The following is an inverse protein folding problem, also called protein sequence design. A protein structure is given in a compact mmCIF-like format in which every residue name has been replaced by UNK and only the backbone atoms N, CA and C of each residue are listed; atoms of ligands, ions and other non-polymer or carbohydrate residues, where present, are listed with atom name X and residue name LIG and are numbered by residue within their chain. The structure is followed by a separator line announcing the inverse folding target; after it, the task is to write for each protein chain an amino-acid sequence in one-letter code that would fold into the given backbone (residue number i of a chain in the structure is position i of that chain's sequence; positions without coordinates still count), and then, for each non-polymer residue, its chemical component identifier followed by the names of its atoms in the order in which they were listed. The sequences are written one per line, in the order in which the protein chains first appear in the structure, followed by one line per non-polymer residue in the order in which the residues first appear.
data_IF_043733108959
#
_entry.id   IF_043733108959
#
_cell.length_a   1.000
_cell.length_b   1.000
_cell.length_c   1.000
_cell.angle_alpha   90.00
_cell.angle_beta   90.00
_cell.angle_gamma   90.00
#
_symmetry.space_group_name_H-M   'P 1'
#
loop_
_entity.id
_entity.type
_entity.pdbx_description
1 polymer ?
#
# COMPACT_ATOMS: atom_id res chain seq x y z
N UNK A 1 -25.54 -10.14 20.01
CA UNK A 1 -26.06 -9.79 18.93
C UNK A 1 -25.58 -8.35 18.58
N UNK A 2 -24.51 -7.50 19.22
CA UNK A 2 -23.87 -6.16 18.79
C UNK A 2 -22.65 -6.80 18.08
N UNK A 3 -22.14 -7.83 19.05
CA UNK A 3 -20.86 -8.52 18.86
C UNK A 3 -20.87 -9.56 17.26
N UNK A 4 -22.18 -10.27 17.16
CA UNK A 4 -22.54 -10.99 16.04
C UNK A 4 -22.60 -9.97 14.46
N UNK A 5 -23.61 -8.70 14.82
CA UNK A 5 -23.67 -7.47 13.83
C UNK A 5 -22.27 -7.25 13.86
N UNK A 6 -21.30 -6.75 14.40
CA UNK A 6 -20.28 -6.43 13.74
C UNK A 6 -19.26 -7.17 13.42
N UNK A 7 -19.11 -8.60 13.96
CA UNK A 7 -18.54 -9.48 13.02
C UNK A 7 -19.12 -9.93 11.89
N UNK A 8 -20.42 -10.23 11.05
CA UNK A 8 -20.81 -10.44 9.91
C UNK A 8 -20.48 -8.84 9.24
N UNK A 9 -20.47 -7.86 9.54
CA UNK A 9 -20.17 -6.34 8.75
C UNK A 9 -18.73 -6.46 8.32
N UNK A 10 -17.99 -6.88 9.42
CA UNK A 10 -16.25 -7.36 8.93
C UNK A 10 -16.12 -8.02 7.82
N UNK A 11 -17.17 -9.48 8.00
CA UNK A 11 -17.30 -10.37 7.45
C UNK A 11 -17.62 -10.22 5.62
N UNK A 12 -18.56 -8.94 5.92
CA UNK A 12 -19.28 -8.92 4.20
C UNK A 12 -18.15 -7.23 3.67
N UNK A 13 -17.68 -6.81 4.51
CA UNK A 13 -16.72 -5.75 3.93
C UNK A 13 -15.35 -6.58 3.55
N UNK A 14 -15.08 -7.35 3.97
CA UNK A 14 -14.00 -8.13 3.87
C UNK A 14 -14.45 -8.86 2.25
N UNK A 15 -14.96 -9.88 2.01
CA UNK A 15 -15.75 -10.57 0.77
C UNK A 15 -15.77 -9.06 -0.13
N UNK A 16 -16.51 -8.29 0.03
CA UNK A 16 -16.37 -7.26 -0.87
C UNK A 16 -14.91 -6.71 -1.39
N UNK A 17 -14.27 -6.73 -0.52
CA UNK A 17 -12.93 -5.99 -0.71
C UNK A 17 -12.11 -7.13 -1.71
N UNK A 18 -11.99 -8.66 -1.37
CA UNK A 18 -11.61 -9.45 -1.92
C UNK A 18 -11.86 -9.74 -3.31
N UNK A 19 -13.33 -9.60 -3.78
CA UNK A 19 -13.98 -9.92 -4.52
C UNK A 19 -13.72 -8.26 -5.89
N UNK A 20 -13.55 -7.06 -5.51
CA UNK A 20 -12.86 -5.99 -6.16
C UNK A 20 -11.73 -6.33 -6.28
N UNK A 21 -11.08 -6.65 -5.65
CA UNK A 21 -9.16 -6.80 -5.57
C UNK A 21 -9.15 -7.86 -6.99
N UNK A 22 -10.38 -9.05 -7.01
CA UNK A 22 -9.63 -10.39 -7.88
C UNK A 22 -10.24 -9.64 -9.57
N UNK A 23 -11.42 -8.69 -9.52
CA UNK A 23 -12.06 -8.08 -11.12
C UNK A 23 -10.64 -7.01 -11.34
N UNK A 24 -10.26 -6.27 -10.32
CA UNK A 24 -8.72 -5.22 -10.29
C UNK A 24 -8.18 -5.82 -11.04
N UNK A 25 -7.58 -7.01 -10.46
CA UNK A 25 -6.62 -7.80 -10.77
C UNK A 25 -6.71 -8.63 -12.01
N UNK A 26 -7.46 -9.09 -12.74
CA UNK A 26 -7.57 -9.69 -13.72
C UNK A 26 -7.71 -8.37 -15.29
N UNK A 27 -8.32 -7.27 -14.83
CA UNK A 27 -8.06 -6.19 -15.40
C UNK A 27 -6.24 -5.53 -15.71
N UNK A 28 -5.64 -6.03 -15.03
CA UNK A 28 -3.75 -5.76 -14.98
C UNK A 28 -3.01 -6.70 -15.37
N UNK A 29 -2.87 -7.01 -16.93
CA UNK A 29 -2.29 -7.86 -17.84
C UNK A 29 -0.62 -6.57 -17.40
N UNK A 30 0.48 -6.87 -17.12
CA UNK A 30 1.54 -6.19 -17.12
C UNK A 30 2.11 -6.47 -18.97
N UNK A 31 1.86 -4.93 -19.47
CA UNK A 31 2.79 -5.02 -20.51
C UNK A 31 4.74 -4.96 -20.49
N UNK A 32 4.77 -4.64 -19.57
CA UNK A 32 6.30 -4.45 -19.24
C UNK A 32 6.73 -3.96 -17.50
N UNK A 33 8.12 -3.68 -17.63
CA UNK A 33 8.37 -3.10 -16.30
C UNK A 33 8.77 -2.22 -16.11
N UNK A 34 7.96 -1.40 -15.11
CA UNK A 34 8.08 0.40 -14.81
C UNK A 34 9.32 0.48 -13.89
N UNK A 35 10.01 1.38 -14.11
CA UNK A 35 11.68 1.52 -13.09
C UNK A 35 10.83 2.18 -12.05
N UNK A 36 11.75 1.96 -10.49
CA UNK A 36 11.21 2.31 -9.51
C UNK A 36 10.90 4.14 -8.82
N UNK A 37 11.90 4.96 -10.49
CA UNK A 37 11.31 5.92 -10.99
C UNK A 37 10.15 6.49 -11.19
N UNK A 38 9.51 5.80 -12.35
CA UNK A 38 7.97 5.37 -12.68
C UNK A 38 7.23 5.43 -11.73
N UNK A 39 7.22 4.44 -10.79
CA UNK A 39 6.49 4.25 -9.47
C UNK A 39 6.57 5.45 -8.53
N UNK A 40 7.31 6.63 -8.37
CA UNK A 40 7.40 7.69 -7.59
C UNK A 40 6.69 9.09 -8.51
N UNK A 41 6.70 9.03 -9.58
CA UNK A 41 6.40 9.74 -10.23
C UNK A 41 4.60 10.47 -9.56
N UNK A 42 4.82 12.37 -9.44
CA UNK A 42 3.84 12.63 -9.08
C UNK A 42 4.36 12.95 -7.34
N UNK A 43 4.70 11.94 -6.65
CA UNK A 43 4.71 12.42 -5.36
C UNK A 43 5.68 13.36 -4.71
N UNK A 44 6.50 13.84 -5.46
CA UNK A 44 7.72 14.95 -5.77
C UNK A 44 6.98 16.09 -5.77
N UNK A 45 6.53 15.90 -6.70
CA UNK A 45 5.11 17.26 -7.38
C UNK A 45 4.22 17.31 -6.07
N UNK A 46 3.55 16.24 -5.42
CA UNK A 46 2.50 16.55 -5.04
C UNK A 46 3.02 16.81 -3.25
N UNK A 47 4.32 16.17 -3.08
CA UNK A 47 4.81 17.37 -1.74
C UNK A 47 5.16 18.76 -1.93
N UNK A 48 5.51 19.39 -3.14
CA UNK A 48 6.21 20.17 -3.05
C UNK A 48 4.64 21.19 -3.00
N UNK A 49 3.71 20.55 -4.11
CA UNK A 49 2.25 21.36 -3.87
C UNK A 49 1.94 21.59 -2.74
N UNK A 50 1.71 20.36 -1.67
CA UNK A 50 1.04 20.85 -0.51
C UNK A 50 1.71 21.49 0.37
N UNK A 51 3.39 21.89 0.55
CA UNK A 51 4.24 22.26 1.38
C UNK A 51 3.33 24.11 0.98
N UNK A 52 2.57 24.16 -0.01
CA UNK A 52 2.39 25.96 0.22
C UNK A 52 0.67 26.00 1.06
N UNK A 53 0.61 25.12 1.21
CA UNK A 53 -1.03 24.71 1.87
C UNK A 53 -0.37 25.01 3.72
N UNK A 54 1.01 25.29 3.66
CA UNK A 54 1.20 24.95 5.52
C UNK A 54 1.15 25.99 5.79
N UNK A 55 1.16 27.23 5.13
CA UNK A 55 0.75 28.61 5.21
C UNK A 55 -0.60 29.19 5.66
N UNK A 56 -1.46 28.25 4.83
CA UNK A 56 -3.12 28.64 4.78
C UNK A 56 -3.49 28.64 6.10
N UNK A 57 -4.63 29.13 6.53
CA UNK A 57 -5.52 28.89 7.84
C UNK A 57 -7.14 28.30 7.64
N UNK A 58 -7.27 27.47 6.44
CA UNK A 58 -8.15 26.40 6.13
C UNK A 58 -8.19 25.45 7.32
N UNK A 59 -9.11 24.53 7.97
CA UNK A 59 -9.42 23.41 8.47
C UNK A 59 -8.39 22.75 7.97
N UNK A 60 -8.49 22.55 6.61
CA UNK A 60 -7.33 21.33 5.86
C UNK A 60 -6.11 22.29 5.75
N UNK A 61 -5.64 23.18 5.84
CA UNK A 61 -4.19 23.68 5.68
C UNK A 61 -3.53 23.71 6.89
N UNK A 62 -4.50 23.81 8.44
CA UNK A 62 -4.16 23.47 9.47
C UNK A 62 -3.72 21.81 9.37
N UNK A 63 -4.16 20.97 9.12
CA UNK A 63 -4.00 19.55 9.17
C UNK A 63 -2.96 19.32 8.43
N UNK A 64 -2.45 19.72 7.24
CA UNK A 64 -1.31 19.76 6.49
C UNK A 64 -0.01 20.40 7.46
N UNK A 65 -0.44 21.36 7.69
CA UNK A 65 0.41 22.63 8.08
C UNK A 65 1.04 20.98 9.68
N UNK A 66 0.38 20.73 10.80
CA UNK A 66 0.72 20.09 11.99
C UNK A 66 0.80 18.91 11.75
N UNK A 67 0.84 18.15 10.26
CA UNK A 67 1.10 16.83 10.09
C UNK A 67 2.60 16.58 8.83
N UNK A 68 2.61 18.10 8.97
CA UNK A 68 4.09 18.60 7.51
C UNK A 68 5.24 17.34 7.87
N UNK A 69 5.37 17.19 9.29
CA UNK A 69 6.63 16.57 9.67
C UNK A 69 6.05 14.75 9.14
N UNK A 70 5.13 14.54 9.04
CA UNK A 70 4.58 12.92 8.89
C UNK A 70 4.65 12.52 7.40
N UNK A 71 3.93 13.99 6.71
CA UNK A 71 3.70 13.83 5.34
C UNK A 71 5.23 14.02 4.34
N UNK A 72 6.09 14.18 5.05
CA UNK A 72 7.72 14.44 4.32
C UNK A 72 8.13 13.12 4.79
N UNK A 73 8.09 12.75 5.88
CA UNK A 73 8.91 11.34 6.19
C UNK A 73 8.01 10.52 5.45
N UNK A 74 7.12 10.28 5.29
CA UNK A 74 6.53 8.96 4.65
C UNK A 74 6.85 9.13 3.24
N UNK A 75 6.78 10.44 2.48
CA UNK A 75 7.42 10.98 0.94
C UNK A 75 8.69 10.06 0.94
N UNK A 76 9.49 10.17 1.46
CA UNK A 76 10.67 9.88 1.81
C UNK A 76 10.75 8.68 2.11
N UNK A 77 10.36 7.62 2.94
CA UNK A 77 10.19 6.45 2.82
C UNK A 77 9.45 5.64 1.73
N UNK A 78 8.29 6.34 0.98
CA UNK A 78 7.87 5.93 -0.36
C UNK A 78 9.01 6.05 -1.32
N UNK A 79 9.96 7.22 -1.57
CA UNK A 79 10.95 7.12 -2.38
C UNK A 79 12.02 6.13 -2.17
N UNK A 80 12.38 6.08 -0.99
CA UNK A 80 13.43 5.20 -0.87
C UNK A 80 13.13 3.91 -1.00
N UNK A 81 11.98 3.06 -0.38
CA UNK A 81 11.44 1.93 -1.18
C UNK A 81 11.21 0.95 -1.97
N UNK A 82 10.19 2.36 -3.19
CA UNK A 82 9.67 2.16 -4.33
C UNK A 82 11.00 2.15 -5.01
N UNK A 83 12.77 2.99 -4.64
CA UNK A 83 13.68 2.31 -5.52
C UNK A 83 14.72 1.48 -5.33
N UNK A 84 14.50 1.22 -3.61
CA UNK A 84 14.87 -0.28 -3.16
C UNK A 84 14.31 -1.67 -4.03
N UNK A 85 12.99 -1.56 -4.17
CA UNK A 85 11.97 -2.53 -5.21
C UNK A 85 12.40 -2.88 -6.42
N UNK A 86 13.29 -1.60 -7.09
CA UNK A 86 13.57 -1.81 -8.65
C UNK A 86 12.87 -1.84 -9.72
N UNK A 87 13.14 -2.90 -10.71
CA UNK A 87 11.63 -2.59 -11.62
C UNK A 87 10.64 -3.52 -11.43
N UNK A 88 9.68 -3.21 -11.32
CA UNK A 88 8.16 -3.57 -11.05
C UNK A 88 7.32 -3.65 -12.14
N UNK A 89 6.45 -4.92 -12.63
CA UNK A 89 5.62 -5.31 -13.86
C UNK A 89 4.45 -4.04 -13.85
N UNK A 90 3.94 -3.68 -15.06
CA UNK A 90 3.57 -2.43 -15.34
C UNK A 90 2.80 -2.67 -16.39
N UNK A 91 1.79 -1.86 -16.23
CA UNK A 91 0.51 -1.30 -17.34
C UNK A 91 0.89 0.32 -17.97
N UNK A 92 1.03 0.41 -18.84
CA UNK A 92 1.07 1.41 -19.48
C UNK A 92 2.12 2.62 -18.73
N UNK A 93 3.28 2.28 -18.23
CA UNK A 93 4.64 2.71 -17.59
C UNK A 93 3.91 2.78 -15.83
N UNK A 94 2.62 2.52 -15.48
CA UNK A 94 2.46 2.61 -14.25
C UNK A 94 2.68 0.97 -13.40
N UNK A 95 3.49 0.95 -12.17
CA UNK A 95 3.58 -0.15 -11.67
C UNK A 95 2.40 -0.86 -11.80
N UNK A 96 2.07 -2.40 -11.69
CA UNK A 96 0.95 -2.90 -11.19
C UNK A 96 0.22 -2.73 -9.38
N UNK A 97 1.48 -2.21 -8.59
CA UNK A 97 1.34 -3.03 -7.47
C UNK A 97 0.72 -0.90 -6.86
N UNK A 98 1.39 -0.12 -7.58
CA UNK A 98 0.67 1.37 -7.69
C UNK A 98 -0.95 1.58 -7.79
N UNK A 99 -1.60 1.20 -9.06
CA UNK A 99 -2.70 0.64 -8.95
C UNK A 99 -3.47 -0.35 -8.26
N UNK A 100 -3.17 -1.20 -7.88
CA UNK A 100 -3.46 -1.47 -6.56
C UNK A 100 -3.74 -1.37 -5.31
N UNK A 101 -2.56 -0.43 -4.93
CA UNK A 101 -2.80 0.36 -3.42
C UNK A 101 -3.82 1.95 -3.74
N UNK A 102 -3.48 2.11 -5.59
CA UNK A 102 -4.85 3.44 -5.16
C UNK A 102 -6.26 2.77 -5.20
N UNK A 103 -6.92 1.33 -5.91
CA UNK A 103 -7.86 0.97 -5.82
C UNK A 103 -7.73 1.05 -3.96
N UNK A 104 -7.06 0.45 -3.10
CA UNK A 104 -7.18 0.01 -2.06
C UNK A 104 -7.60 0.99 -1.03
N UNK A 105 -6.96 1.99 -1.67
CA UNK A 105 -7.17 3.49 -1.05
C UNK A 105 -8.57 3.71 -1.06
N UNK A 106 -8.97 4.19 -2.11
CA UNK A 106 -9.78 4.45 -2.61
C UNK A 106 -11.18 3.77 -2.66
N UNK A 107 -11.39 2.86 -2.46
CA UNK A 107 -12.09 1.73 -1.53
C UNK A 107 -12.95 1.67 -0.73
N UNK A 108 -11.36 2.40 0.77
CA UNK A 108 -11.62 2.45 1.90
C UNK A 108 -11.98 4.33 2.18
N UNK A 109 -12.07 5.00 1.28
CA UNK A 109 -12.48 6.76 0.90
C UNK A 109 -11.35 6.99 2.18
N UNK A 110 -10.11 6.59 1.58
CA UNK A 110 -9.32 7.25 2.28
C UNK A 110 -8.68 6.47 3.41
N UNK A 111 -9.32 5.57 4.20
CA UNK A 111 -8.69 4.70 5.34
C UNK A 111 -8.62 3.48 4.67
N UNK A 112 -7.20 3.31 5.55
CA UNK A 112 -6.19 2.17 5.26
C UNK A 112 -5.98 1.50 7.04
N UNK A 113 -6.75 0.34 6.86
CA UNK A 113 -6.20 -1.03 7.84
C UNK A 113 -5.01 -1.74 7.51
N UNK A 114 -4.74 -2.78 8.76
CA UNK A 114 -3.99 -4.20 8.20
C UNK A 114 -5.00 -4.81 7.85
N UNK A 115 -6.34 -4.78 8.33
CA UNK A 115 -7.41 -5.93 7.83
C UNK A 115 -7.77 -5.70 6.17
N UNK A 116 -7.78 -4.44 6.14
CA UNK A 116 -8.16 -3.69 4.72
C UNK A 116 -7.34 -4.67 3.96
N UNK A 117 -5.83 -4.08 3.67
CA UNK A 117 -4.36 -4.51 3.35
C UNK A 117 -4.55 -6.01 2.91
N UNK A 118 -5.23 -6.72 4.05
CA UNK A 118 -4.81 -8.38 4.22
C UNK A 118 -5.83 -8.87 2.98
N UNK A 119 -7.13 -8.44 3.16
CA UNK A 119 -8.37 -8.64 2.71
C UNK A 119 -8.28 -8.60 1.28
N UNK A 120 -7.81 -7.23 0.69
CA UNK A 120 -7.33 -6.93 -0.51
C UNK A 120 -6.18 -7.72 -1.17
N UNK A 121 -5.26 -7.88 -0.63
CA UNK A 121 -4.05 -8.38 -1.23
C UNK A 121 -4.12 -9.67 -1.49
N UNK A 122 -5.21 -10.56 -0.31
CA UNK A 122 -5.59 -11.97 -0.01
C UNK A 122 -6.64 -12.28 -1.96
N UNK A 123 -7.50 -11.41 -1.53
CA UNK A 123 -7.83 -11.12 -3.06
C UNK A 123 -7.81 -11.08 -4.17
N UNK A 124 -6.78 -10.28 -4.48
CA UNK A 124 -5.68 -9.58 -5.46
C UNK A 124 -4.91 -11.25 -5.87
N UNK A 125 -4.40 -11.49 -5.08
CA UNK A 125 -3.51 -12.52 -5.71
C UNK A 125 -4.03 -13.90 -5.89
N UNK A 126 -5.43 -14.49 -5.98
CA UNK A 126 -6.28 -15.36 -6.05
C UNK A 126 -6.19 -15.10 -8.16
N UNK A 127 -6.13 -13.79 -8.65
CA UNK A 127 -6.08 -13.93 -9.92
C UNK A 127 -4.73 -13.35 -10.40
N UNK A 128 -4.09 -12.72 -9.39
CA UNK A 128 -2.23 -12.49 -9.87
C UNK A 128 -1.68 -12.57 -8.77
N UNK A 129 -0.48 -13.55 -8.32
CA UNK A 129 0.33 -13.41 -7.96
C UNK A 129 1.10 -12.51 -7.67
N UNK A 130 1.54 -11.67 -6.93
CA UNK A 130 2.81 -11.03 -6.43
C UNK A 130 3.83 -11.42 -6.09
N UNK A 131 4.93 -10.75 -7.05
CA UNK A 131 6.37 -11.28 -6.44
C UNK A 131 6.56 -10.63 -4.99
N UNK A 132 7.81 -11.05 -4.38
CA UNK A 132 8.11 -10.51 -2.97
C UNK A 132 8.75 -9.06 -3.69
N UNK A 133 8.96 -8.53 -4.79
CA UNK A 133 9.64 -7.40 -4.84
C UNK A 133 7.97 -6.41 -4.88
N UNK A 134 7.39 -6.86 -5.80
CA UNK A 134 6.12 -6.08 -5.56
C UNK A 134 5.05 -5.70 -4.04
N UNK A 135 5.02 -6.84 -3.49
CA UNK A 135 4.89 -6.75 -1.83
C UNK A 135 5.56 -6.04 -1.10
N UNK A 136 6.92 -6.02 -1.09
CA UNK A 136 7.74 -4.94 -0.93
C UNK A 136 7.56 -3.30 -0.89
N UNK A 137 7.02 -3.45 -2.32
CA UNK A 137 6.40 -2.27 -2.78
C UNK A 137 5.40 -1.78 -2.77
N UNK A 138 4.23 -2.35 -2.13
CA UNK A 138 2.76 -2.19 -1.79
C UNK A 138 2.91 -0.66 -0.72
N UNK A 139 3.41 -0.86 0.24
CA UNK A 139 3.31 -0.06 1.68
C UNK A 139 3.91 1.30 1.07
N UNK A 140 5.08 1.27 0.27
CA UNK A 140 5.55 2.85 -0.31
C UNK A 140 4.36 3.14 -1.37
N UNK A 141 3.50 2.31 -1.64
CA UNK A 141 2.73 3.23 -3.09
C UNK A 141 1.41 3.07 -2.03
N UNK A 142 1.26 2.81 -1.14
CA UNK A 142 -0.27 3.15 -0.54
C UNK A 142 0.26 4.66 0.05
N UNK A 143 1.60 4.88 1.09
CA UNK A 143 2.01 6.02 1.06
C UNK A 143 2.23 7.05 0.50
N UNK A 144 2.63 6.54 -1.33
CA UNK A 144 2.57 7.72 -2.54
C UNK A 144 1.12 7.81 -2.65
N UNK A 145 -0.04 6.90 -2.76
CA UNK A 145 -1.63 7.48 -3.34
C UNK A 145 -2.00 8.13 -2.22
N UNK A 146 -1.72 7.89 -0.51
CA UNK A 146 -2.08 8.98 0.34
C UNK A 146 -1.80 10.41 0.23
N UNK A 147 -0.53 10.55 -0.42
CA UNK A 147 0.19 11.74 -0.13
C UNK A 147 -0.70 12.53 -1.78
N UNK A 148 -0.48 11.64 -2.82
CA UNK A 148 -1.00 12.02 -4.24
C UNK A 148 -2.85 12.35 -3.80
N UNK A 149 -3.71 11.47 -3.30
CA UNK A 149 -5.32 12.07 -2.75
C UNK A 149 -4.76 13.27 -1.90
N UNK A 150 -4.30 13.46 -1.11
CA UNK A 150 -3.80 14.51 -0.27
C UNK A 150 -3.80 15.73 -1.14
N UNK A 151 -3.07 15.74 -1.93
CA UNK A 151 -2.68 17.09 -2.79
C UNK A 151 -3.67 17.18 -3.85
N UNK A 152 -4.76 16.24 -4.18
CA UNK A 152 -5.93 16.56 -5.13
C UNK A 152 -6.85 17.00 -4.48
N UNK A 153 -6.97 16.87 -2.86
CA UNK A 153 -8.24 17.24 -2.23
C UNK A 153 -7.98 18.44 -1.74
N UNK A 154 -6.22 18.97 -1.78
CA UNK A 154 -5.78 20.25 -2.00
C UNK A 154 -5.93 21.51 -2.76
N UNK A 155 -6.23 21.04 -4.03
CA UNK A 155 -6.63 21.26 -4.98
C UNK A 155 -8.34 21.55 -5.29
N UNK A 156 -9.18 20.41 -4.88
CA UNK A 156 -10.68 20.37 -4.58
C UNK A 156 -11.76 21.07 -3.30
N UNK A 157 -11.89 19.89 -3.06
CA UNK A 157 -12.68 20.33 -1.61
C UNK A 157 -12.81 20.90 -0.42
N UNK A 158 -10.99 20.40 -0.32
CA UNK A 158 -10.32 20.73 0.97
C UNK A 158 -11.23 20.44 2.59
N UNK A 159 -11.59 18.76 2.22
CA UNK A 159 -12.33 18.59 3.00
C UNK A 159 -11.55 17.90 4.33
N UNK A 160 -11.48 18.58 5.41
CA UNK A 160 -11.09 18.11 6.68
C UNK A 160 -11.10 16.40 7.40
N UNK A 161 -12.53 16.34 7.09
CA UNK A 161 -12.64 14.74 7.28
C UNK A 161 -11.79 14.51 6.25
N UNK A 162 -11.69 14.43 4.75
CA UNK A 162 -10.62 13.73 3.84
C UNK A 162 -9.49 13.80 4.95
N UNK A 163 -8.60 14.71 4.78
CA UNK A 163 -7.50 14.90 5.26
C UNK A 163 -6.98 14.28 6.41
N UNK A 164 -7.95 14.58 7.09
CA UNK A 164 -8.15 13.82 8.70
C UNK A 164 -7.86 11.98 8.57
N UNK A 165 -8.84 11.40 7.37
CA UNK A 165 -8.73 9.94 7.32
C UNK A 165 -7.39 10.01 6.50
N UNK A 166 -6.77 10.38 5.32
CA UNK A 166 -5.83 10.34 4.98
C UNK A 166 -4.33 10.33 5.52
N UNK A 167 -3.83 11.40 6.39
CA UNK A 167 -3.42 11.45 7.88
C UNK A 167 -3.26 10.51 8.28
N UNK A 168 -3.79 9.59 8.76
CA UNK A 168 -4.02 8.45 9.57
C UNK A 168 -4.04 7.51 9.13
N UNK A 169 -3.89 7.61 8.35
CA UNK A 169 -3.67 6.36 7.18
C UNK A 169 -2.09 6.40 6.53
N UNK A 170 -1.80 7.70 6.85
CA UNK A 170 0.21 7.68 6.59
C UNK A 170 0.52 7.41 8.23
N UNK A 171 -0.01 7.56 9.13
CA UNK A 171 0.41 7.66 10.37
C UNK A 171 0.60 5.97 10.60
N UNK A 172 -0.65 5.45 10.25
CA UNK A 172 -0.85 3.90 10.33
C UNK A 172 0.49 3.37 9.67
N UNK A 173 0.15 3.44 8.77
CA UNK A 173 1.43 2.93 7.31
C UNK A 173 2.82 3.75 8.19
N UNK A 174 3.24 4.46 8.53
CA UNK A 174 4.53 4.68 8.92
C UNK A 174 4.99 4.57 10.36
N UNK A 175 3.97 4.26 11.42
CA UNK A 175 4.11 3.70 12.74
C UNK A 175 3.95 2.12 13.10
N UNK A 176 3.52 1.58 12.14
CA UNK A 176 2.76 0.15 12.46
C UNK A 176 3.89 -0.24 11.39
N UNK A 177 4.67 -1.61 11.98
CA UNK A 177 5.45 -2.75 11.64
C UNK A 177 4.80 -3.33 10.85
N UNK A 178 4.49 -3.77 9.39
CA UNK A 178 3.44 -4.56 8.69
C UNK A 178 4.73 -5.23 7.66
N UNK A 179 5.62 -5.55 8.40
CA UNK A 179 6.53 -6.82 7.89
C UNK A 179 5.67 -8.28 8.02
N UNK A 180 5.30 -8.82 9.15
CA UNK A 180 4.94 -9.66 9.47
C UNK A 180 3.33 -10.03 8.79
N UNK A 181 2.92 -9.08 7.92
CA UNK A 181 1.87 -8.90 7.25
C UNK A 181 1.82 -9.00 6.51
N UNK A 182 3.12 -8.49 4.97
CA UNK A 182 3.44 -8.38 4.08
C UNK A 182 4.29 -10.37 4.01
N UNK A 183 4.46 -10.96 4.68
CA UNK A 183 5.40 -12.01 4.83
C UNK A 183 3.98 -13.09 4.89
N UNK A 184 2.86 -13.14 5.46
CA UNK A 184 1.94 -13.97 5.49
C UNK A 184 1.44 -14.25 4.43
N UNK A 185 1.86 -12.58 3.51
CA UNK A 185 1.21 -12.65 1.57
C UNK A 185 1.74 -13.09 0.59
N UNK A 186 3.08 -13.49 1.27
CA UNK A 186 3.82 -14.07 0.22
C UNK A 186 4.10 -15.09 0.30
N UNK A 187 3.04 -15.50 -1.28
CA UNK A 187 3.47 -16.69 -1.55
C UNK A 187 4.41 -17.85 -2.24
N UNK A 188 5.33 -17.41 -2.17
CA UNK A 188 6.44 -17.96 -2.39
C UNK A 188 6.98 -18.63 -0.47
N UNK A 189 6.38 -17.47 0.28
CA UNK A 189 7.47 -18.04 1.49
C UNK A 189 6.04 -19.05 2.13
N UNK A 190 5.23 -19.14 1.72
CA UNK A 190 3.94 -19.77 1.92
C UNK A 190 4.40 -21.63 1.47
N UNK A 191 4.54 -21.72 0.68
CA UNK A 191 5.22 -22.43 0.37
C UNK A 191 6.47 -23.12 0.07
N UNK A 192 7.37 -22.51 0.56
CA UNK A 192 8.58 -22.75 1.17
C UNK A 192 8.31 -23.32 2.83
N UNK A 193 7.39 -22.73 3.32
CA UNK A 193 7.16 -23.09 4.63
C UNK A 193 6.76 -24.37 4.97
N UNK A 194 6.19 -25.12 3.62
CA UNK A 194 5.54 -26.37 3.31
C UNK A 194 7.08 -27.13 3.35
N UNK A 195 8.16 -27.18 3.38
CA UNK A 195 9.26 -28.08 2.81
C UNK A 195 8.85 -28.94 3.22
N UNK A 196 9.31 -29.97 3.03
CA UNK A 196 9.01 -31.42 3.53
C UNK A 196 10.55 -32.49 4.28
N UNK A 197 11.35 -31.57 4.30
CA UNK A 197 13.16 -31.75 4.90
C UNK A 197 12.62 -30.94 5.80
N UNK A 198 11.78 -30.03 6.07
CA UNK A 198 11.42 -29.08 7.63
C UNK A 198 13.14 -28.74 7.99
N UNK A 199 13.82 -27.85 7.04
CA UNK A 199 14.61 -26.91 7.13
C UNK A 199 14.13 -25.44 6.75
N UNK A 200 13.84 -25.68 5.82
CA UNK A 200 13.40 -23.98 5.63
C UNK A 200 12.36 -23.37 6.44
N UNK A 201 11.33 -23.70 7.49
CA UNK A 201 10.73 -23.10 8.95
C UNK A 201 11.83 -22.89 9.88
N UNK A 202 13.03 -23.98 10.18
CA UNK A 202 13.73 -24.02 11.02
C UNK A 202 15.23 -22.86 10.75
N UNK A 203 14.89 -22.12 9.41
CA UNK A 203 15.90 -20.84 9.14
C UNK A 203 15.69 -19.46 10.02
N UNK A 204 16.88 -18.63 10.16
CA UNK A 204 16.51 -17.47 10.79
C UNK A 204 15.31 -17.01 9.69
N UNK A 205 15.01 -15.63 9.73
CA UNK A 205 14.25 -15.05 9.31
C UNK A 205 15.13 -14.42 7.96
N UNK A 206 16.20 -13.70 8.17
CA UNK A 206 17.45 -13.47 7.43
C UNK A 206 17.69 -14.37 6.47
N UNK A 207 17.80 -15.78 6.71
CA UNK A 207 18.45 -16.58 6.00
C UNK A 207 16.92 -17.28 4.78
N UNK A 208 15.83 -17.24 5.56
CA UNK A 208 14.49 -17.22 4.38
C UNK A 208 14.55 -16.27 3.64
N UNK A 209 14.80 -14.93 4.04
CA UNK A 209 14.56 -13.92 2.86
C UNK A 209 15.59 -13.76 1.97
N UNK A 210 16.78 -14.03 2.12
CA UNK A 210 18.04 -14.72 1.40
C UNK A 210 17.41 -15.84 0.44
N UNK A 211 17.47 -17.01 0.99
CA UNK A 211 16.50 -17.74 0.17
C UNK A 211 15.21 -17.56 -0.86
N UNK A 212 14.51 -16.92 -0.60
CA UNK A 212 13.36 -16.58 -1.15
C UNK A 212 13.92 -15.77 -2.71
N UNK A 213 14.80 -14.74 -2.31
CA UNK A 213 15.35 -13.68 -3.42
C UNK A 213 15.96 -14.43 -4.49
N UNK A 214 16.40 -15.79 -4.21
CA UNK A 214 17.05 -16.36 -5.19
C UNK A 214 16.20 -17.70 -5.75
N UNK A 215 15.38 -17.80 -5.54
CA UNK A 215 14.04 -18.96 -5.69
C UNK A 215 12.78 -18.34 -6.33
N UNK A 216 12.59 -16.96 -6.03
CA UNK A 216 11.21 -16.43 -6.61
C UNK A 216 11.94 -14.75 -7.42
#
# INVERSE_FOLDING_TARGET
VEAEMENRHINIERADLCALAESGAHALHPEGLARGRAATDGAGDALRSLRRFCSGDSGFDRWIRDNWHLIYRAGRYCAGGLRAAGRLPAVRATAVVSTAADELLRSGGGEVTAKRIYAFLDGFQRSRPLSGAELRAFVPCLMRSCIMALADEALGPKSDEAAGRLIGSLRFLTDTDLSQLMESLDLTERELMHDPAGVYPKMSASSRAMYRREVG
#
